data_IF_537763045453
#
_entry.id   IF_537763045453
#
_cell.length_a   1.000
_cell.length_b   1.000
_cell.length_c   1.000
_cell.angle_alpha   90.00
_cell.angle_beta   90.00
_cell.angle_gamma   90.00
#
_symmetry.space_group_name_H-M   'P 1'
#
loop_
_entity.id
_entity.type
_entity.pdbx_description
1 polymer ?
#
# COMPACT_ATOMS: atom_id res chain seq x y z
N UNK A 1 -18.40 -4.17 -4.82
CA UNK A 1 -18.24 -4.34 -6.02
C UNK A 1 -19.25 -6.16 -5.90
N UNK A 2 -20.13 -6.40 -7.39
CA UNK A 2 -20.69 -7.83 -7.38
C UNK A 2 -19.75 -9.33 -7.18
N UNK A 3 -18.60 -9.16 -7.02
CA UNK A 3 -18.02 -10.29 -6.45
C UNK A 3 -17.05 -10.50 -8.18
N UNK A 4 -17.84 -10.25 -9.32
CA UNK A 4 -16.90 -10.30 -10.70
C UNK A 4 -15.46 -9.27 -10.72
N UNK A 5 -15.07 -8.43 -9.93
CA UNK A 5 -14.14 -7.72 -10.24
C UNK A 5 -12.93 -8.58 -9.63
N UNK A 6 -11.66 -8.80 -10.36
CA UNK A 6 -10.38 -9.46 -9.50
C UNK A 6 -9.47 -8.88 -9.33
N UNK A 7 -9.43 -7.79 -9.93
CA UNK A 7 -8.63 -6.14 -9.70
C UNK A 7 -9.21 -4.73 -9.96
N UNK A 8 -8.79 -3.93 -9.05
CA UNK A 8 -8.76 -2.64 -9.15
C UNK A 8 -7.54 -1.61 -8.95
N UNK A 9 -7.56 -1.07 -10.11
CA UNK A 9 -6.37 0.15 -10.33
C UNK A 9 -6.94 1.30 -10.02
N UNK A 10 -6.53 1.82 -9.30
CA UNK A 10 -6.99 3.76 -9.01
C UNK A 10 -6.11 4.01 -8.02
N UNK A 11 -6.38 5.74 -7.58
CA UNK A 11 -5.48 6.23 -7.02
C UNK A 11 -5.60 6.19 -5.51
N UNK A 12 -5.37 6.84 -4.86
CA UNK A 12 -5.53 6.99 -3.10
C UNK A 12 -6.39 6.60 -2.44
N UNK A 13 -7.39 6.75 -2.84
CA UNK A 13 -9.20 6.67 -2.72
C UNK A 13 -9.53 4.84 -2.82
N UNK A 14 -8.78 4.52 -3.67
CA UNK A 14 -9.23 2.80 -4.01
C UNK A 14 -8.87 2.21 -3.07
N UNK A 15 -8.27 2.57 -2.16
CA UNK A 15 -8.19 1.65 -0.80
C UNK A 15 -9.48 2.07 0.19
N UNK A 16 -10.33 2.61 -0.21
CA UNK A 16 -11.52 2.56 0.61
C UNK A 16 -12.79 1.69 0.16
N UNK A 17 -12.27 1.41 -1.29
CA UNK A 17 -13.51 0.41 -1.76
C UNK A 17 -13.88 -1.14 -0.64
N UNK A 18 -14.80 -0.82 -1.11
CA UNK A 18 -15.83 -2.37 0.06
C UNK A 18 -15.18 -3.18 -0.78
N UNK A 19 -14.42 -4.15 -0.68
CA UNK A 19 -13.88 -6.06 -1.13
C UNK A 19 -14.70 -7.14 -0.39
N UNK A 20 -14.90 -7.57 -0.85
CA UNK A 20 -15.41 -9.46 -0.35
C UNK A 20 -14.30 -9.80 0.67
N UNK A 21 -13.61 -10.44 -0.71
CA UNK A 21 -12.08 -10.82 -0.33
C UNK A 21 -11.01 -10.53 -0.62
N UNK A 22 -10.44 -9.54 -0.39
CA UNK A 22 -8.93 -8.67 -0.74
C UNK A 22 -8.26 -9.65 -0.06
N UNK A 23 -7.38 -9.91 -0.91
CA UNK A 23 -6.21 -10.88 -0.63
C UNK A 23 -4.74 -10.01 -0.84
N UNK A 24 -4.56 -8.93 -1.42
CA UNK A 24 -3.65 -8.04 -1.96
C UNK A 24 -4.01 -6.87 -2.06
N UNK A 25 -2.46 -5.72 -1.16
CA UNK A 25 -2.62 -4.24 -2.15
C UNK A 25 -1.04 -4.52 -2.26
N UNK A 26 -1.26 -3.87 -3.95
CA UNK A 26 -0.26 -3.04 -4.16
C UNK A 26 -0.07 -1.67 -4.06
N UNK A 27 0.94 -0.91 -3.48
CA UNK A 27 1.14 0.83 -3.98
C UNK A 27 2.34 0.92 -4.66
N UNK A 28 2.48 1.46 -6.09
CA UNK A 28 3.39 1.78 -6.94
C UNK A 28 3.76 3.14 -6.54
N UNK A 29 5.08 3.27 -6.61
CA UNK A 29 6.06 4.49 -5.98
C UNK A 29 5.62 4.97 -4.45
N UNK A 30 5.79 4.13 -4.12
CA UNK A 30 5.17 4.14 -2.54
C UNK A 30 6.06 5.42 -2.10
N UNK A 31 6.67 5.71 -2.35
CA UNK A 31 7.69 7.18 -1.73
C UNK A 31 7.27 8.62 -2.60
N UNK A 32 5.85 8.52 -3.59
CA UNK A 32 4.95 9.65 -3.69
C UNK A 32 4.31 10.45 -3.10
N UNK A 33 4.80 11.81 -2.91
CA UNK A 33 4.07 12.74 -1.80
C UNK A 33 2.65 12.63 -2.50
N UNK A 34 2.37 12.52 -3.16
CA UNK A 34 0.73 12.33 -3.95
C UNK A 34 -0.45 11.61 -2.76
N UNK A 35 0.29 10.17 -2.38
CA UNK A 35 -0.26 9.51 -0.99
C UNK A 35 -0.71 10.26 0.15
N UNK A 36 0.22 11.43 0.60
CA UNK A 36 -0.71 11.99 1.55
C UNK A 36 -2.02 12.91 0.92
N UNK A 37 -2.72 13.14 1.66
CA UNK A 37 -4.25 13.54 2.11
C UNK A 37 -3.99 14.64 2.60
N UNK A 38 -4.13 16.03 2.28
CA UNK A 38 -4.40 17.21 3.79
C UNK A 38 -5.60 18.18 3.48
N UNK A 39 -6.21 17.48 2.74
CA UNK A 39 -7.39 18.50 2.55
C UNK A 39 -8.50 16.93 2.92
N UNK A 40 -9.34 18.04 4.10
CA UNK A 40 -10.51 17.52 5.01
C UNK A 40 -10.30 16.38 6.18
N UNK A 41 -10.10 15.37 5.69
CA UNK A 41 -9.28 13.92 6.11
C UNK A 41 -7.93 13.79 6.24
N UNK A 42 -6.91 14.15 7.00
CA UNK A 42 -5.69 13.81 6.83
C UNK A 42 -5.34 12.08 7.00
N UNK A 43 -4.50 11.62 5.69
CA UNK A 43 -4.57 10.60 6.14
C UNK A 43 -2.94 10.26 4.81
N UNK A 44 -2.51 8.97 5.20
CA UNK A 44 -1.40 8.42 4.30
C UNK A 44 -1.90 7.47 3.77
N UNK A 45 -1.99 7.43 2.41
CA UNK A 45 -2.61 5.79 1.62
C UNK A 45 -1.40 5.04 1.86
N UNK A 46 -0.01 5.23 1.98
CA UNK A 46 0.51 3.86 1.64
C UNK A 46 0.75 3.48 3.18
N UNK A 47 0.40 4.30 4.21
CA UNK A 47 0.54 3.72 5.66
C UNK A 47 -0.93 3.23 5.80
N UNK A 48 -2.08 3.59 5.51
CA UNK A 48 -3.26 3.19 5.96
C UNK A 48 -3.28 1.74 5.01
N UNK A 49 -2.62 1.65 3.80
CA UNK A 49 -2.29 0.27 3.21
C UNK A 49 -2.05 -0.61 4.34
N UNK A 50 -0.67 -0.58 4.60
CA UNK A 50 -0.03 -1.51 5.51
C UNK A 50 -1.20 -2.01 6.60
N UNK A 51 -1.40 -0.60 7.24
CA UNK A 51 -2.34 -0.86 8.22
C UNK A 51 -3.62 -1.71 7.98
N UNK A 52 -3.92 -1.54 6.95
CA UNK A 52 -5.28 -2.39 6.18
C UNK A 52 -5.40 -3.58 5.58
N UNK A 53 -3.62 -4.15 5.52
CA UNK A 53 -3.50 -5.53 5.37
C UNK A 53 -3.17 -6.03 6.58
N UNK A 54 -2.53 -5.72 7.82
CA UNK A 54 -2.23 -5.70 8.80
C UNK A 54 -3.38 -6.36 9.61
N UNK A 55 -4.81 -5.17 9.54
CA UNK A 55 -5.66 -5.75 9.92
C UNK A 55 -6.46 -6.66 9.18
N UNK A 56 -6.55 -7.45 7.94
CA UNK A 56 -6.89 -8.25 7.16
C UNK A 56 -6.69 -9.36 6.84
N UNK A 57 -5.17 -9.28 7.49
CA UNK A 57 -4.48 -10.69 7.51
C UNK A 57 -3.61 -11.03 5.90
N UNK A 58 -3.70 -9.71 4.75
CA UNK A 58 -3.39 -10.35 4.00
C UNK A 58 -1.95 -9.16 3.28
N UNK A 59 -1.21 -9.90 2.66
CA UNK A 59 0.13 -8.84 1.98
C UNK A 59 0.04 -7.40 1.69
N UNK A 60 1.14 -6.97 1.94
CA UNK A 60 0.88 -5.46 1.14
C UNK A 60 2.29 -5.36 0.31
N UNK A 61 2.11 -5.27 -0.89
CA UNK A 61 3.46 -5.07 -1.62
C UNK A 61 3.91 -3.42 -1.45
N UNK A 62 4.93 -2.90 -1.03
CA UNK A 62 5.38 -1.51 -1.26
C UNK A 62 6.41 -1.78 -2.66
N UNK A 63 6.01 -1.27 -3.64
CA UNK A 63 7.13 -1.02 -4.85
C UNK A 63 7.18 0.22 -4.95
N UNK A 64 8.87 0.75 -4.94
CA UNK A 64 9.24 1.93 -5.74
C UNK A 64 10.80 1.61 -6.33
N UNK A 65 11.66 2.56 -7.16
CA UNK A 65 13.00 2.54 -7.49
C UNK A 65 13.78 3.55 -6.47
N UNK A 66 13.00 4.53 -5.63
CA UNK A 66 13.35 4.95 -4.64
C UNK A 66 12.75 5.36 -3.61
N UNK A 67 12.71 4.11 -2.67
CA UNK A 67 11.89 3.96 -1.71
C UNK A 67 11.88 4.87 -0.38
N UNK A 68 11.01 5.41 0.11
CA UNK A 68 11.03 6.37 1.14
C UNK A 68 12.01 5.93 2.56
N UNK A 69 12.28 6.86 3.19
CA UNK A 69 12.86 6.66 4.49
C UNK A 69 12.38 5.17 5.41
N UNK A 70 11.01 5.90 5.72
CA UNK A 70 10.18 5.01 6.70
C UNK A 70 10.31 3.66 5.78
N UNK A 71 10.13 3.28 4.66
CA UNK A 71 10.23 2.07 4.39
C UNK A 71 11.39 1.18 4.42
N UNK A 72 12.70 1.88 4.01
CA UNK A 72 13.73 1.78 4.32
C UNK A 72 13.82 1.43 5.61
N UNK A 73 13.77 2.34 6.27
CA UNK A 73 14.05 1.50 8.12
C UNK A 73 12.95 0.99 8.54
N UNK A 74 12.17 0.83 8.34
CA UNK A 74 11.04 -0.51 8.76
C UNK A 74 11.87 -1.61 8.11
N UNK A 75 12.16 -1.59 6.78
CA UNK A 75 13.12 -3.06 6.25
C UNK A 75 13.92 -3.63 6.74
N UNK A 76 15.22 -2.38 7.23
CA UNK A 76 16.64 -2.29 8.00
C UNK A 76 16.24 -3.05 9.18
N UNK A 77 14.96 -2.98 10.04
CA UNK A 77 14.47 -3.46 11.56
C UNK A 77 13.91 -4.58 11.36
N UNK A 78 13.46 -5.00 9.95
CA UNK A 78 12.90 -6.45 9.85
C UNK A 78 11.31 -6.73 10.23
N UNK A 79 10.95 -4.97 9.90
CA UNK A 79 9.54 -4.80 9.77
C UNK A 79 8.87 -5.37 8.67
N UNK A 80 9.45 -5.25 7.57
CA UNK A 80 9.29 -5.18 6.06
C UNK A 80 10.04 -6.21 6.07
N UNK A 81 10.01 -7.38 4.97
CA UNK A 81 10.39 -7.86 4.14
C UNK A 81 10.83 -7.33 2.66
N UNK A 82 12.29 -7.24 2.98
CA UNK A 82 12.83 -6.55 1.28
C UNK A 82 13.06 -7.42 0.67
N UNK A 83 12.85 -7.29 -0.85
CA UNK A 83 12.97 -7.95 -2.46
C UNK A 83 13.81 -7.09 -3.02
N UNK A 84 14.93 -7.25 -3.46
CA UNK A 84 15.42 -6.67 -4.68
C UNK A 84 15.63 -7.33 -5.77
N UNK A 85 15.19 -7.03 -7.14
CA UNK A 85 14.73 -7.47 -8.27
C UNK A 85 16.40 -6.83 -9.22
N UNK A 86 16.55 -8.14 -9.49
CA UNK A 86 17.61 -7.99 -10.43
C UNK A 86 17.25 -7.16 -11.36
N UNK A 87 17.93 -6.48 -12.72
CA UNK A 87 18.57 -5.83 -13.69
C UNK A 87 18.45 -7.20 -14.61
#
# INVERSE_FOLDING_TARGET
AEGGVRVVAGARSALFLPFRELGLIVVDEEHDPAYKQEDRVFYNARDMAVVRGHIGGFPVVLASATPSVESRVNASQGRYSRAVLSA
#
